data_IF_502351214847
#
_entry.id   IF_502351214847
#
_cell.length_a   1.000
_cell.length_b   1.000
_cell.length_c   1.000
_cell.angle_alpha   90.00
_cell.angle_beta   90.00
_cell.angle_gamma   90.00
#
_symmetry.space_group_name_H-M   'P 1'
#
loop_
_entity.id
_entity.type
_entity.pdbx_description
1 polymer ?
#
# COMPACT_ATOMS: atom_id res chain seq x y z
N UNK A 1 -10.60 0.60 6.61
CA UNK A 1 -11.42 -0.23 6.73
C UNK A 1 -12.77 -0.78 5.93
N UNK A 2 -12.71 -0.03 4.96
CA UNK A 2 -13.87 -0.20 3.68
C UNK A 2 -12.55 -1.06 2.87
N UNK A 3 -11.62 -0.56 2.12
CA UNK A 3 -10.62 -2.07 1.74
C UNK A 3 -10.07 -2.82 2.15
N UNK A 4 -10.01 -2.92 3.58
CA UNK A 4 -10.04 -4.76 3.86
C UNK A 4 -11.42 -5.30 3.75
N UNK A 5 -12.29 -4.71 4.19
CA UNK A 5 -13.75 -5.82 3.96
C UNK A 5 -13.67 -5.65 2.70
N UNK A 6 -13.46 -5.02 1.53
CA UNK A 6 -13.62 -5.32 0.36
C UNK A 6 -12.39 -6.47 -0.34
N UNK A 7 -11.55 -6.26 0.37
CA UNK A 7 -10.73 -7.37 0.01
C UNK A 7 -10.79 -9.16 0.63
N UNK A 8 -11.18 -9.03 1.88
CA UNK A 8 -12.17 -10.22 2.95
C UNK A 8 -13.13 -10.89 1.72
N UNK A 9 -14.18 -9.97 1.09
CA UNK A 9 -15.04 -10.30 0.53
C UNK A 9 -14.44 -11.24 -1.36
N UNK A 10 -13.33 -10.35 -1.89
CA UNK A 10 -13.00 -11.10 -2.72
C UNK A 10 -11.90 -12.27 -2.32
N UNK A 11 -11.52 -12.38 -1.34
CA UNK A 11 -10.58 -13.35 -0.66
C UNK A 11 -11.58 -14.45 -0.82
N UNK A 12 -12.55 -14.23 -0.08
CA UNK A 12 -14.19 -15.63 0.49
C UNK A 12 -14.23 -16.47 -0.72
N UNK A 13 -14.33 -15.34 -2.11
CA UNK A 13 -14.61 -15.90 -3.16
C UNK A 13 -13.61 -17.01 -4.11
N UNK A 14 -12.44 -16.12 -4.22
CA UNK A 14 -11.28 -16.75 -4.51
C UNK A 14 -10.94 -17.93 -3.83
N UNK A 15 -11.23 -18.23 -3.01
CA UNK A 15 -10.83 -19.42 -1.80
C UNK A 15 -11.62 -20.31 -1.73
N UNK A 16 -12.96 -19.79 -1.92
CA UNK A 16 -14.20 -21.23 -1.75
C UNK A 16 -14.15 -20.75 -0.61
N UNK A 17 -14.17 -20.07 0.66
CA UNK A 17 -14.02 -20.27 1.96
C UNK A 17 -15.68 -20.61 2.49
N UNK A 18 -15.88 -21.73 2.95
CA UNK A 18 -17.11 -21.97 3.54
C UNK A 18 -17.59 -21.13 5.08
N UNK A 19 -17.06 -20.54 5.52
CA UNK A 19 -17.11 -19.65 6.67
C UNK A 19 -16.14 -18.32 6.51
N UNK A 20 -16.41 -17.63 7.45
CA UNK A 20 -15.47 -16.04 7.66
C UNK A 20 -14.94 -16.76 9.01
N UNK A 21 -13.32 -16.30 9.47
CA UNK A 21 -13.02 -16.36 10.85
C UNK A 21 -14.04 -15.48 11.89
N UNK A 22 -14.07 -15.93 13.02
CA UNK A 22 -14.94 -15.43 14.07
C UNK A 22 -14.69 -13.82 14.30
N UNK A 23 -13.04 -13.58 13.98
CA UNK A 23 -12.81 -11.91 14.22
C UNK A 23 -11.56 -11.78 13.36
N UNK A 24 -11.74 -10.27 12.88
CA UNK A 24 -10.33 -9.70 11.77
C UNK A 24 -9.81 -8.78 12.81
N UNK A 25 -8.62 -8.93 13.68
CA UNK A 25 -8.26 -7.96 14.53
C UNK A 25 -6.86 -7.09 13.27
N UNK A 26 -7.31 -5.82 13.89
CA UNK A 26 -5.57 -4.68 13.13
C UNK A 26 -4.79 -4.38 13.97
N UNK A 27 -4.00 -4.98 14.58
CA UNK A 27 -3.14 -4.10 15.38
C UNK A 27 -2.00 -2.97 15.19
N UNK A 28 -1.57 -2.16 16.45
CA UNK A 28 -0.60 -1.48 15.79
C UNK A 28 0.52 -2.46 15.70
N UNK A 29 2.31 -1.53 15.67
CA UNK A 29 2.97 -1.35 15.67
C UNK A 29 3.64 -2.22 16.97
N UNK A 30 3.38 -2.03 17.79
CA UNK A 30 3.44 -2.15 19.01
C UNK A 30 3.01 -3.83 19.35
N UNK A 31 2.22 -4.87 18.41
CA UNK A 31 1.84 -6.52 18.68
C UNK A 31 2.95 -6.57 17.99
N UNK A 32 3.26 -6.08 16.59
CA UNK A 32 4.33 -6.91 16.10
C UNK A 32 6.13 -6.98 16.82
N UNK A 33 5.71 -5.69 17.58
CA UNK A 33 7.38 -5.90 18.76
C UNK A 33 7.16 -6.81 19.81
N UNK A 34 6.13 -7.32 20.49
CA UNK A 34 5.65 -7.96 21.19
C UNK A 34 5.45 -9.22 20.67
N UNK A 35 5.34 -9.56 19.37
CA UNK A 35 4.81 -11.16 19.22
C UNK A 35 5.92 -11.54 17.75
N UNK A 36 6.52 -10.70 17.67
CA UNK A 36 7.41 -11.03 16.53
C UNK A 36 6.67 -11.65 15.37
N UNK A 37 5.92 -10.85 14.70
CA UNK A 37 5.09 -11.34 13.87
C UNK A 37 4.06 -9.88 13.06
N UNK A 38 3.74 -10.23 11.74
CA UNK A 38 2.71 -9.47 11.09
C UNK A 38 1.49 -9.74 11.20
N UNK A 39 1.04 -10.82 11.29
CA UNK A 39 0.04 -11.50 11.33
C UNK A 39 -0.12 -13.28 11.91
N UNK A 40 -1.16 -13.49 12.20
CA UNK A 40 -1.49 -14.90 13.27
C UNK A 40 -3.02 -15.51 12.75
N UNK A 41 -2.89 -16.40 12.72
CA UNK A 41 -4.16 -17.29 12.74
C UNK A 41 -4.21 -18.59 13.84
N UNK A 42 -5.52 -18.16 14.67
CA UNK A 42 -5.11 -18.85 15.65
C UNK A 42 -6.44 -19.80 15.32
N UNK A 43 -5.93 -21.09 14.98
CA UNK A 43 -7.05 -22.12 15.11
C UNK A 43 -8.08 -22.59 16.09
N UNK A 44 -7.47 -22.10 17.02
CA UNK A 44 -8.31 -22.69 18.15
C UNK A 44 -9.91 -21.56 18.75
N UNK A 45 -9.67 -20.09 18.20
CA UNK A 45 -10.40 -18.86 18.27
C UNK A 45 -10.53 -19.02 17.36
N UNK A 46 -10.27 -19.10 16.17
CA UNK A 46 -10.68 -18.66 14.65
C UNK A 46 -10.76 -16.97 14.86
N UNK A 47 -9.52 -16.67 15.10
CA UNK A 47 -9.61 -15.74 15.26
C UNK A 47 -7.91 -14.61 14.01
N UNK A 48 -8.38 -13.81 13.44
CA UNK A 48 -7.06 -13.46 12.72
C UNK A 48 -6.11 -12.10 13.02
N UNK A 49 -5.21 -12.18 13.39
CA UNK A 49 -4.53 -10.35 13.35
C UNK A 49 -3.83 -9.94 13.03
N UNK A 50 -3.68 -8.87 12.16
CA UNK A 50 -2.81 -8.39 11.20
C UNK A 50 -2.41 -7.13 11.37
N UNK A 51 -1.29 -7.01 11.88
CA UNK A 51 -0.26 -5.86 12.03
C UNK A 51 -0.27 -4.81 10.85
N UNK A 52 -1.21 -3.55 11.33
CA UNK A 52 -1.05 -2.94 10.13
C UNK A 52 -0.44 -1.97 9.76
N UNK A 53 0.01 -0.95 11.53
CA UNK A 53 0.98 -0.29 11.86
C UNK A 53 1.15 0.76 10.81
N UNK A 54 2.61 1.39 10.53
CA UNK A 54 2.94 2.21 9.35
C UNK A 54 3.15 1.53 7.87
N UNK A 55 3.17 0.11 8.21
CA UNK A 55 2.75 -0.64 6.63
C UNK A 55 2.11 -0.34 5.33
N UNK A 56 2.83 -0.77 4.70
CA UNK A 56 2.16 -0.02 3.19
C UNK A 56 0.98 -1.07 3.16
N UNK A 57 -0.33 -0.11 2.58
CA UNK A 57 -1.64 -1.68 2.24
C UNK A 57 -1.55 -2.55 1.92
N UNK A 58 -0.44 -2.81 0.77
CA UNK A 58 -0.48 -4.17 -0.20
C UNK A 58 0.20 -5.25 1.26
N UNK A 59 1.23 -4.72 1.72
CA UNK A 59 1.34 -5.65 2.57
C UNK A 59 0.95 -6.23 3.51
N UNK A 60 0.16 -4.93 4.11
CA UNK A 60 -0.98 -5.59 5.10
C UNK A 60 -2.30 -6.58 4.36
N UNK A 61 -2.73 -6.28 3.36
CA UNK A 61 -3.50 -7.55 2.16
C UNK A 61 -2.90 -8.65 2.30
N UNK A 62 -1.41 -8.38 1.98
CA UNK A 62 -0.70 -9.93 1.75
C UNK A 62 -0.71 -10.95 2.74
N UNK A 63 -0.43 -10.26 3.96
CA UNK A 63 -0.66 -10.45 5.16
C UNK A 63 -2.11 -11.23 5.65
N UNK A 64 -2.88 -10.23 5.54
CA UNK A 64 -4.55 -10.55 5.46
C UNK A 64 -4.52 -12.00 4.68
N UNK A 65 -4.43 -12.00 3.56
CA UNK A 65 -4.58 -13.40 2.35
C UNK A 65 -3.75 -14.40 3.32
N UNK A 66 -2.61 -14.26 3.53
CA UNK A 66 -2.14 -15.49 3.91
C UNK A 66 -2.46 -16.28 5.69
N UNK A 67 -2.96 -15.49 5.97
CA UNK A 67 -4.12 -15.78 7.55
C UNK A 67 -5.47 -16.48 6.89
N UNK A 68 -5.56 -15.44 6.41
CA UNK A 68 -7.18 -16.03 5.61
C UNK A 68 -6.94 -17.79 4.32
N UNK A 69 -5.65 -17.85 3.93
CA UNK A 69 -5.35 -19.24 3.64
C UNK A 69 -5.10 -20.27 4.74
N UNK A 70 -4.69 -20.14 5.92
CA UNK A 70 -4.71 -20.68 7.14
C UNK A 70 -5.94 -21.25 7.40
N UNK A 71 -6.90 -19.61 7.73
CA UNK A 71 -7.94 -20.27 7.44
C UNK A 71 -9.20 -21.55 7.13
N UNK A 72 -8.68 -21.23 5.73
CA UNK A 72 -9.00 -22.59 4.06
C UNK A 72 -8.47 -23.59 4.35
N UNK A 73 -7.13 -24.12 4.97
CA UNK A 73 -6.75 -25.07 5.22
C UNK A 73 -7.07 -25.88 6.66
N UNK A 74 -7.45 -25.01 7.25
CA UNK A 74 -7.88 -25.62 8.47
C UNK A 74 -9.72 -25.81 8.11
N UNK A 75 -10.45 -25.11 7.35
CA UNK A 75 -11.60 -25.65 7.53
C UNK A 75 -11.46 -26.91 5.90
N UNK A 76 -10.51 -27.16 5.60
CA UNK A 76 -10.18 -28.62 4.57
C UNK A 76 -10.03 -29.24 5.22
N UNK A 77 -9.98 -29.45 6.54
CA UNK A 77 -9.25 -30.33 7.72
C UNK A 77 -7.43 -30.91 7.92
N UNK A 78 -6.78 -29.71 6.60
CA UNK A 78 -5.50 -30.06 7.01
C UNK A 78 -4.80 -29.10 8.58
N UNK A 79 -3.56 -29.88 9.05
CA UNK A 79 -3.42 -30.13 9.86
C UNK A 79 -2.00 -28.65 10.01
N UNK A 80 -2.30 -27.79 10.62
CA UNK A 80 -1.44 -26.40 10.43
C UNK A 80 0.10 -26.32 10.93
N UNK A 81 0.73 -26.36 10.00
CA UNK A 81 2.44 -26.44 10.90
C UNK A 81 2.77 -24.68 10.49
N UNK A 82 2.72 -23.95 11.56
CA UNK A 82 3.74 -22.62 11.13
C UNK A 82 5.47 -22.78 11.28
N UNK A 83 5.76 -23.90 10.98
CA UNK A 83 7.41 -23.47 10.74
C UNK A 83 7.49 -23.17 9.30
N UNK A 84 8.85 -22.24 9.34
CA UNK A 84 9.25 -21.48 7.95
C UNK A 84 9.12 -22.87 6.80
N UNK A 85 8.58 -22.63 5.60
CA UNK A 85 9.60 -23.44 4.50
C UNK A 85 8.60 -24.84 5.02
N UNK A 86 7.61 -25.02 5.85
CA UNK A 86 6.32 -26.72 6.25
C UNK A 86 5.10 -26.13 4.68
N UNK A 87 4.71 -27.58 4.19
CA UNK A 87 3.89 -27.34 3.37
C UNK A 87 2.87 -26.31 3.77
N UNK A 88 1.97 -25.98 4.36
CA UNK A 88 1.20 -24.99 4.52
C UNK A 88 1.65 -23.60 4.80
N UNK A 89 2.35 -23.21 5.39
CA UNK A 89 3.12 -22.11 5.01
C UNK A 89 3.60 -21.93 3.51
N UNK A 90 4.24 -22.92 3.29
CA UNK A 90 4.57 -22.38 1.61
C UNK A 90 3.38 -22.26 1.05
N UNK A 91 2.30 -22.66 0.94
CA UNK A 91 1.12 -22.80 0.40
C UNK A 91 0.56 -21.59 0.51
N UNK A 92 0.08 -21.27 1.57
CA UNK A 92 -0.24 -19.94 1.94
C UNK A 92 0.44 -18.92 1.56
N UNK A 93 1.49 -18.86 0.94
CA UNK A 93 2.58 -17.69 1.00
C UNK A 93 2.72 -17.43 -0.85
N UNK A 94 2.27 -19.03 -0.95
CA UNK A 94 2.13 -18.95 -2.84
C UNK A 94 0.36 -18.47 -3.09
N UNK A 95 -0.92 -18.81 -2.50
CA UNK A 95 -1.58 -18.39 -2.60
C UNK A 95 -2.27 -17.38 -2.31
N UNK A 96 -1.58 -16.51 -0.88
CA UNK A 96 -1.41 -15.17 -0.58
C UNK A 96 -1.04 -14.23 -1.83
N UNK A 97 0.33 -14.88 -2.82
CA UNK A 97 1.10 -14.40 -3.75
C UNK A 97 -0.31 -14.06 -4.80
N UNK A 98 -0.94 -15.40 -5.26
CA UNK A 98 -1.82 -15.62 -6.31
C UNK A 98 -3.04 -14.48 -5.94
N UNK A 99 -3.33 -14.54 -4.82
CA UNK A 99 -4.75 -13.22 -4.55
C UNK A 99 -4.14 -12.07 -4.69
N UNK A 100 -2.78 -11.73 -4.04
CA UNK A 100 -2.69 -10.18 -4.58
C UNK A 100 -2.74 -9.91 -6.20
N UNK A 101 -1.97 -10.46 -7.20
CA UNK A 101 -2.23 -10.56 -8.34
C UNK A 101 -3.81 -10.31 -9.09
N UNK A 102 -4.26 -11.36 -8.44
CA UNK A 102 -5.74 -11.52 -9.30
C UNK A 102 -6.78 -10.10 -8.44
N UNK A 103 -5.86 -9.95 -7.36
CA UNK A 103 -6.69 -8.37 -6.72
C UNK A 103 -6.58 -7.25 -7.37
N UNK A 104 -5.30 -7.03 -8.08
CA UNK A 104 -4.67 -6.04 -8.67
C UNK A 104 -5.62 -6.05 -10.11
N UNK A 105 -6.33 -6.37 -10.61
CA UNK A 105 -6.91 -6.44 -11.96
C UNK A 105 -8.26 -5.66 -11.31
N UNK A 106 -8.98 -6.10 -10.34
CA UNK A 106 -9.74 -5.50 -9.38
C UNK A 106 -9.58 -4.09 -9.52
N UNK A 107 -8.67 -3.71 -8.77
CA UNK A 107 -8.57 -2.38 -8.06
C UNK A 107 -6.86 -2.08 -8.07
N UNK A 108 -6.84 -1.92 -9.45
CA UNK A 108 -5.23 -1.83 -10.12
C UNK A 108 -4.67 -0.38 -8.62
N UNK A 109 -5.51 0.51 -8.74
CA UNK A 109 -4.96 1.43 -7.87
C UNK A 109 -4.51 1.99 -6.63
N UNK A 110 -4.64 0.85 -5.95
CA UNK A 110 -4.25 0.22 -4.81
C UNK A 110 -2.67 0.13 -5.01
N UNK A 111 -2.13 -0.56 -5.99
CA UNK A 111 -1.11 -1.27 -6.68
C UNK A 111 -0.04 -0.12 -7.13
N UNK A 112 -0.48 0.99 -7.40
CA UNK A 112 0.24 2.07 -7.94
C UNK A 112 0.44 3.19 -6.28
N UNK A 113 0.19 2.81 -5.66
CA UNK A 113 0.71 3.48 -4.87
C UNK A 113 2.13 3.26 -4.16
N UNK A 114 3.05 4.19 -4.76
CA UNK A 114 4.74 3.92 -4.27
C UNK A 114 4.59 3.69 -2.93
N UNK A 115 6.29 3.20 -2.38
CA UNK A 115 6.63 3.05 -0.75
C UNK A 115 6.03 4.32 0.16
N UNK A 116 6.04 5.55 -0.51
CA UNK A 116 5.61 6.60 0.43
C UNK A 116 3.94 6.86 0.65
N UNK A 117 3.41 6.09 -0.22
CA UNK A 117 1.95 6.01 -0.08
C UNK A 117 1.19 7.22 -1.10
N UNK A 118 2.22 7.47 -1.94
CA UNK A 118 2.33 8.35 -2.96
C UNK A 118 1.46 7.10 -4.02
N UNK A 119 0.34 8.19 -5.00
CA UNK A 119 0.35 7.01 -6.47
C UNK A 119 1.15 7.40 -7.40
N UNK A 120 1.39 6.20 -8.10
CA UNK A 120 2.23 6.57 -9.16
C UNK A 120 2.57 7.28 -9.76
N UNK A 121 1.45 8.11 -10.54
CA UNK A 121 1.21 9.20 -10.97
C UNK A 121 1.57 10.62 -10.50
N UNK A 122 1.55 10.28 -8.73
CA UNK A 122 2.38 11.44 -8.36
C UNK A 122 4.44 11.13 -8.19
N UNK A 123 4.38 10.05 -8.32
CA UNK A 123 5.96 9.68 -7.80
C UNK A 123 6.71 10.15 -9.51
N UNK A 124 5.90 9.53 -10.16
CA UNK A 124 6.29 9.88 -11.74
C UNK A 124 6.22 11.55 -12.00
N UNK A 125 5.38 11.94 -11.62
CA UNK A 125 5.11 13.32 -11.38
C UNK A 125 6.88 14.05 -10.51
N UNK A 126 6.89 14.09 -9.48
CA UNK A 126 7.77 14.11 -8.85
C UNK A 126 9.34 13.59 -9.42
N UNK A 127 9.64 12.51 -9.67
CA UNK A 127 10.57 12.17 -10.12
C UNK A 127 10.64 13.20 -11.51
N UNK A 128 9.91 13.49 -12.76
CA UNK A 128 9.99 14.07 -13.81
C UNK A 128 10.70 15.56 -13.26
N UNK A 129 10.17 16.01 -12.08
CA UNK A 129 10.36 17.83 -11.42
C UNK A 129 12.14 17.42 -11.11
N UNK A 130 12.06 16.42 -10.59
CA UNK A 130 13.61 16.21 -10.71
C UNK A 130 14.82 16.24 -11.38
N UNK A 131 13.94 15.50 -12.38
CA UNK A 131 14.94 15.35 -13.58
C UNK A 131 15.07 16.35 -13.98
N UNK A 132 14.09 17.01 -14.60
CA UNK A 132 13.91 18.97 -15.00
C UNK A 132 15.28 19.33 -14.11
N UNK A 133 15.14 19.43 -12.68
CA UNK A 133 15.70 20.42 -11.90
C UNK A 133 17.21 20.08 -12.09
N UNK A 134 17.45 18.70 -12.40
CA UNK A 134 18.98 18.12 -12.30
C UNK A 134 19.73 18.62 -13.75
N UNK A 135 18.76 17.68 -14.58
CA UNK A 135 19.29 18.19 -15.88
C UNK A 135 19.50 19.38 -16.69
N UNK A 136 18.23 20.08 -16.36
CA UNK A 136 17.92 21.56 -17.08
C UNK A 136 17.29 21.19 -18.52
N UNK A 137 16.84 19.62 -18.76
CA UNK A 137 15.96 19.20 -19.82
C UNK A 137 14.90 19.26 -19.40
N UNK A 138 13.47 20.42 -20.23
CA UNK A 138 12.14 20.28 -19.89
C UNK A 138 10.98 19.20 -20.20
N UNK A 139 10.84 18.82 -18.69
CA UNK A 139 9.58 17.95 -18.78
C UNK A 139 8.62 17.92 -19.11
N UNK A 140 7.69 17.53 -20.41
CA UNK A 140 6.36 17.41 -19.76
C UNK A 140 5.83 16.25 -18.84
N UNK A 141 5.12 17.07 -17.86
CA UNK A 141 4.02 16.89 -16.84
C UNK A 141 2.59 16.94 -16.90
N UNK A 142 1.94 16.16 -17.38
CA UNK A 142 1.03 16.20 -17.68
C UNK A 142 0.38 16.55 -19.20
N UNK A 143 -0.22 18.17 -19.20
CA UNK A 143 -0.42 18.37 -20.62
C UNK A 143 0.76 19.55 -20.28
N UNK A 144 1.60 20.15 -19.21
CA UNK A 144 2.25 21.47 -18.92
C UNK A 144 3.90 21.12 -19.14
N UNK A 145 4.82 21.67 -19.80
CA UNK A 145 6.47 21.94 -19.92
C UNK A 145 6.85 22.53 -18.55
N UNK A 146 7.45 21.90 -17.75
CA UNK A 146 8.22 22.36 -16.42
C UNK A 146 9.59 22.17 -16.91
N UNK A 147 10.47 23.55 -17.19
CA UNK A 147 11.38 23.99 -17.16
C UNK A 147 12.68 23.45 -16.23
N UNK A 148 13.58 24.16 -16.15
CA UNK A 148 14.82 23.78 -14.62
C UNK A 148 14.37 24.68 -13.65
N UNK A 149 14.21 25.84 -14.28
CA UNK A 149 13.52 26.83 -12.72
C UNK A 149 12.64 26.69 -12.40
N UNK A 150 11.37 26.63 -12.86
CA UNK A 150 10.15 26.11 -12.86
C UNK A 150 10.37 24.80 -11.64
N UNK A 151 11.29 23.72 -12.24
CA UNK A 151 11.55 22.46 -11.29
C UNK A 151 12.26 22.50 -9.57
N UNK A 152 12.55 23.80 -9.90
CA UNK A 152 13.67 24.27 -8.61
C UNK A 152 12.67 24.71 -7.81
N UNK A 153 11.85 25.50 -8.56
CA UNK A 153 11.10 26.67 -7.75
C UNK A 153 10.14 25.49 -6.68
N UNK A 154 9.56 24.53 -7.46
CA UNK A 154 8.23 23.49 -6.76
C UNK A 154 9.13 22.68 -6.01
N UNK A 155 10.22 22.23 -6.13
CA UNK A 155 11.33 21.85 -5.45
C UNK A 155 11.52 22.22 -3.98
N UNK A 156 11.48 23.56 -4.08
CA UNK A 156 11.81 24.57 -2.87
C UNK A 156 11.09 24.48 -2.13
N UNK A 157 9.69 24.99 -2.79
CA UNK A 157 8.39 25.29 -2.12
C UNK A 157 8.18 23.67 -0.78
N UNK A 158 8.29 22.65 -2.26
CA UNK A 158 8.11 21.39 -1.39
C UNK A 158 8.46 21.10 -0.33
N UNK A 159 9.98 21.18 -0.22
CA UNK A 159 10.72 21.18 1.20
C UNK A 159 11.09 22.16 2.14
N UNK A 160 10.04 23.15 2.11
CA UNK A 160 9.58 24.10 3.11
C UNK A 160 7.95 24.32 3.84
N UNK A 161 7.53 22.71 3.22
CA UNK A 161 5.89 22.56 3.37
C UNK A 161 6.15 21.43 4.80
N UNK A 162 4.99 21.35 5.66
CA UNK A 162 5.24 20.09 6.39
C UNK A 162 4.42 18.66 5.28
N UNK A 163 4.76 17.72 5.94
CA UNK A 163 4.98 16.07 5.30
C UNK A 163 3.42 16.21 4.81
N UNK A 164 2.54 16.60 5.44
CA UNK A 164 0.70 16.64 5.45
C UNK A 164 0.29 17.70 3.91
N UNK A 165 0.98 18.92 3.72
CA UNK A 165 0.87 20.05 3.28
C UNK A 165 1.73 20.06 1.72
N UNK A 166 2.67 18.85 1.97
CA UNK A 166 3.90 18.34 0.86
C UNK A 166 2.83 17.78 0.11
N UNK A 167 2.31 16.50 0.75
CA UNK A 167 1.43 15.42 -0.32
C UNK A 167 0.27 16.14 -0.61
N UNK A 168 -0.32 17.09 0.08
CA UNK A 168 -1.33 18.01 -0.74
C UNK A 168 -0.77 18.92 -2.12
N UNK A 169 0.34 19.44 -1.79
CA UNK A 169 1.12 19.98 -2.76
C UNK A 169 1.43 19.42 -4.10
N UNK A 170 1.59 18.21 -4.08
CA UNK A 170 2.35 16.72 -4.99
C UNK A 170 1.32 16.83 -5.72
N UNK A 171 -0.25 16.29 -5.26
CA UNK A 171 -1.21 16.24 -5.20
C UNK A 171 -2.52 17.39 -6.47
N UNK A 172 -1.98 17.78 -6.59
CA UNK A 172 -2.38 19.61 -7.73
C UNK A 172 -1.76 19.26 -8.74
N UNK A 173 -2.81 19.94 -9.88
CA UNK A 173 -1.80 20.06 -11.04
C UNK A 173 -0.39 21.00 -11.32
N UNK A 174 0.25 20.34 -12.35
CA UNK A 174 1.21 21.17 -12.32
C UNK A 174 1.29 23.15 -12.39
N UNK A 175 0.01 23.18 -13.00
CA UNK A 175 -0.37 24.49 -12.71
C UNK A 175 -0.59 25.30 -11.84
N UNK A 176 -1.94 24.53 -10.97
CA UNK A 176 -2.32 24.75 -9.41
C UNK A 176 -0.66 24.63 -8.43
N UNK A 177 0.48 24.01 -8.72
CA UNK A 177 1.52 23.96 -8.09
C UNK A 177 2.33 25.02 -7.80
N UNK A 178 2.48 25.46 -9.99
CA UNK A 178 3.10 26.69 -10.01
C UNK A 178 2.12 27.77 -9.24
N UNK A 179 1.40 27.76 -9.55
CA UNK A 179 -0.10 29.29 -8.85
C UNK A 179 0.70 29.23 -7.57
N UNK A 180 0.73 28.15 -6.62
CA UNK A 180 0.69 27.86 -5.34
C UNK A 180 2.33 28.32 -4.95
N UNK A 181 3.35 27.99 -5.69
CA UNK A 181 4.63 28.12 -5.90
C UNK A 181 5.33 29.76 -5.92
N UNK A 182 4.40 30.36 -6.80
CA UNK A 182 4.63 31.68 -7.02
C UNK A 182 4.16 32.59 -6.00
N UNK A 183 2.81 32.03 -5.54
CA UNK A 183 1.88 33.01 -4.25
C UNK A 183 2.89 32.58 -2.81
N UNK A 184 3.57 31.81 -2.79
CA UNK A 184 4.20 31.41 -1.31
C UNK A 184 5.38 32.23 -1.48
N UNK A 185 6.38 32.31 -2.57
CA UNK A 185 7.81 33.38 -2.87
C UNK A 185 7.17 34.19 -3.17
N UNK A 186 6.50 35.02 -3.66
CA UNK A 186 6.09 36.61 -3.19
C UNK A 186 5.60 37.30 -2.24
N UNK A 187 5.20 36.29 -1.43
CA UNK A 187 5.29 37.10 0.20
C UNK A 187 6.28 37.45 0.99
#
# INVERSE_FOLDING_TARGET
MKLAKEFVKFTVKELGLKSLPKSIKFEGDDYSAQHLTFGTYNPSTDEIVVVKGQRHPIDVLRTLAHELVHHKQREDGEELNGEDGSNTENEANAKAGELMRKFRTVRPEIFNVGPWGFHTNMENKIQSILNAAKTGNPAKIDETYVDQYTAKLLITVAHNLSPKNRKEFYNESIDKMVELAYKLVTR
#
